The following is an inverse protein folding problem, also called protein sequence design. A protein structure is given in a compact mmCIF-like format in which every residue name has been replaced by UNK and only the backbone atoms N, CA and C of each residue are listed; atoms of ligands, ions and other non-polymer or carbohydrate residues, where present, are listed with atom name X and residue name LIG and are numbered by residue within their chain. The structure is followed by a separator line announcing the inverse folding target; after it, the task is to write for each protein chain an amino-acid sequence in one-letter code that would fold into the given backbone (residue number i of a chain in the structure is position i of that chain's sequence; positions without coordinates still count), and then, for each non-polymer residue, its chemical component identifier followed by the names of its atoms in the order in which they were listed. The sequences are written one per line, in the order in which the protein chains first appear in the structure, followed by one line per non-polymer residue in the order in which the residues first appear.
data_IF_949991075190
#
_entry.id   IF_949991075190
#
_cell.length_a   1.000
_cell.length_b   1.000
_cell.length_c   1.000
_cell.angle_alpha   90.00
_cell.angle_beta   90.00
_cell.angle_gamma   90.00
#
_symmetry.space_group_name_H-M   'P 1'
#
loop_
_entity.id
_entity.type
_entity.pdbx_description
1 polymer ?
#
# COMPACT_ATOMS: atom_id res chain seq x y z
N UNK A 1 20.19 -17.56 10.44
CA UNK A 1 18.91 -17.98 10.53
C UNK A 1 18.44 -17.99 8.56
N UNK A 2 17.36 -18.53 8.03
CA UNK A 2 16.76 -18.39 6.90
C UNK A 2 15.84 -17.52 7.08
N UNK A 3 15.98 -16.62 5.76
CA UNK A 3 14.65 -15.89 5.25
C UNK A 3 14.05 -15.76 4.27
N UNK A 4 12.47 -16.16 3.49
CA UNK A 4 12.31 -16.36 2.38
C UNK A 4 11.21 -14.87 2.37
N UNK A 5 11.63 -13.92 1.00
CA UNK A 5 11.08 -13.05 0.98
C UNK A 5 10.22 -13.37 -0.29
N UNK A 6 8.94 -12.75 0.16
CA UNK A 6 7.70 -12.94 -0.69
C UNK A 6 7.35 -11.56 -1.23
N UNK A 7 7.18 -11.09 -2.45
CA UNK A 7 6.65 -9.86 -2.60
C UNK A 7 6.24 -9.51 -4.40
N UNK A 8 5.38 -8.61 -4.51
CA UNK A 8 5.28 -8.89 -6.24
C UNK A 8 6.61 -7.80 -7.00
N UNK A 9 7.18 -6.91 -6.12
CA UNK A 9 8.47 -6.15 -6.42
C UNK A 9 9.97 -6.02 -5.06
N UNK A 10 9.30 -6.89 -4.28
CA UNK A 10 10.13 -7.14 -3.24
C UNK A 10 10.81 -5.73 -2.71
N UNK A 11 10.28 -4.96 -2.25
CA UNK A 11 10.50 -3.23 -2.03
C UNK A 11 11.95 -3.49 -0.89
N UNK A 12 11.73 -4.22 -0.19
CA UNK A 12 12.67 -4.60 1.20
C UNK A 12 14.38 -5.29 0.58
N UNK A 13 14.50 -4.97 -0.77
CA UNK A 13 15.80 -5.51 -1.09
C UNK A 13 17.06 -5.47 -0.44
N UNK A 14 16.87 -4.10 -0.19
CA UNK A 14 18.58 -3.46 0.67
C UNK A 14 18.65 -4.68 1.72
N UNK A 15 17.34 -4.74 2.81
CA UNK A 15 17.09 -5.52 3.81
C UNK A 15 17.61 -6.96 3.68
N UNK A 16 17.03 -7.79 2.40
CA UNK A 16 17.58 -8.93 2.24
C UNK A 16 19.00 -8.57 2.05
N UNK A 17 19.58 -8.16 0.99
CA UNK A 17 20.69 -7.78 0.79
C UNK A 17 21.92 -7.44 2.07
N UNK A 18 21.60 -6.97 3.11
CA UNK A 18 22.15 -7.00 4.24
C UNK A 18 22.11 -8.29 4.91
N UNK A 19 21.01 -9.44 5.31
CA UNK A 19 20.55 -9.79 5.77
C UNK A 19 21.77 -11.38 5.38
N UNK A 20 21.94 -11.10 4.05
CA UNK A 20 22.61 -12.02 3.10
C UNK A 20 23.94 -11.55 3.42
N UNK A 21 24.23 -10.51 3.09
CA UNK A 21 26.23 -9.97 3.68
C UNK A 21 26.29 -10.39 5.52
N UNK A 22 25.12 -10.42 6.05
CA UNK A 22 25.65 -10.90 7.52
C UNK A 22 25.74 -12.20 7.82
N UNK A 23 25.93 -13.01 6.61
CA UNK A 23 26.11 -14.75 6.64
C UNK A 23 24.89 -15.44 6.97
N UNK A 24 23.12 -15.04 6.84
CA UNK A 24 22.33 -15.11 6.54
C UNK A 24 21.47 -16.22 5.38
N UNK A 25 20.94 -17.22 5.21
CA UNK A 25 20.38 -17.63 4.15
C UNK A 25 18.83 -17.18 3.80
N UNK A 26 19.17 -16.45 2.41
CA UNK A 26 18.30 -15.33 2.04
C UNK A 26 17.79 -16.07 0.89
N UNK A 27 16.45 -16.34 0.37
CA UNK A 27 16.05 -16.84 -1.00
C UNK A 27 14.37 -15.66 -0.81
N UNK A 28 14.26 -14.99 -2.14
CA UNK A 28 13.39 -13.89 -2.59
C UNK A 28 12.50 -14.57 -3.89
N UNK A 29 11.27 -14.38 -3.91
CA UNK A 29 10.20 -14.71 -4.87
C UNK A 29 9.76 -13.60 -5.16
N UNK A 30 10.24 -12.62 -6.29
CA UNK A 30 9.27 -11.76 -7.08
C UNK A 30 8.17 -12.19 -8.07
N UNK A 31 7.18 -11.56 -7.69
CA UNK A 31 5.71 -12.00 -8.14
C UNK A 31 5.82 -11.60 -9.88
N UNK A 32 6.30 -10.34 -9.75
CA UNK A 32 5.70 -9.60 -10.89
C UNK A 32 6.55 -10.22 -11.51
N UNK A 33 6.28 -10.83 -13.07
CA UNK A 33 6.94 -10.90 -14.16
C UNK A 33 7.78 -9.66 -14.82
N UNK A 34 7.51 -8.46 -14.58
CA UNK A 34 8.07 -7.73 -15.00
C UNK A 34 9.50 -6.93 -14.34
N UNK A 35 9.17 -7.30 -12.76
CA UNK A 35 10.22 -7.36 -11.69
C UNK A 35 11.31 -8.62 -11.48
N UNK A 36 11.23 -9.53 -12.18
CA UNK A 36 12.28 -10.28 -12.06
C UNK A 36 13.47 -10.22 -12.72
N UNK A 37 13.82 -9.43 -12.91
CA UNK A 37 15.18 -8.73 -12.93
C UNK A 37 15.96 -7.52 -11.60
N UNK A 38 14.79 -7.81 -11.09
CA UNK A 38 15.36 -7.59 -9.69
C UNK A 38 16.01 -8.13 -8.66
N UNK A 39 17.53 -7.77 -8.40
CA UNK A 39 18.28 -7.92 -7.76
C UNK A 39 18.92 -9.48 -8.21
N UNK A 40 18.79 -9.66 -9.47
CA UNK A 40 19.66 -10.28 -10.32
C UNK A 40 21.12 -10.74 -9.61
N UNK A 41 21.74 -11.40 -9.51
CA UNK A 41 22.95 -11.16 -9.18
C UNK A 41 23.64 -10.76 -7.65
N UNK A 42 22.42 -10.15 -6.90
CA UNK A 42 22.79 -9.54 -5.51
C UNK A 42 21.93 -10.74 -4.45
N UNK A 43 20.91 -11.26 -5.09
CA UNK A 43 19.96 -12.00 -3.76
C UNK A 43 19.37 -13.36 -4.82
N UNK A 44 19.84 -14.32 -3.70
CA UNK A 44 19.16 -16.17 -4.72
C UNK A 44 17.92 -15.53 -4.48
N UNK A 45 17.40 -15.67 -5.73
CA UNK A 45 16.23 -15.51 -6.56
C UNK A 45 15.47 -17.06 -6.87
N UNK A 46 14.33 -17.46 -6.49
CA UNK A 46 13.84 -18.49 -6.80
C UNK A 46 12.17 -17.79 -7.60
N UNK A 47 11.52 -19.02 -8.06
CA UNK A 47 10.45 -18.52 -8.94
C UNK A 47 8.79 -19.31 -8.44
N UNK A 48 9.43 -20.06 -6.89
CA UNK A 48 8.00 -20.50 -6.32
C UNK A 48 8.30 -20.92 -4.90
N UNK A 49 7.53 -20.04 -4.30
CA UNK A 49 8.56 -19.68 -2.69
C UNK A 49 7.51 -20.90 -2.05
N UNK A 50 6.31 -21.20 -2.52
CA UNK A 50 5.85 -22.31 -1.34
C UNK A 50 6.21 -23.69 -1.53
N UNK A 51 7.72 -23.98 -2.52
CA UNK A 51 7.99 -24.94 -2.46
C UNK A 51 9.71 -24.73 -1.61
N UNK A 52 9.84 -23.38 -1.15
CA UNK A 52 10.81 -23.32 -0.07
C UNK A 52 10.12 -23.19 0.88
N UNK A 53 8.69 -23.84 1.42
CA UNK A 53 8.68 -23.71 2.81
C UNK A 53 8.99 -24.88 3.64
N UNK A 54 9.43 -26.12 3.31
CA UNK A 54 9.77 -27.08 3.85
C UNK A 54 11.38 -26.70 4.49
N UNK A 55 11.85 -25.97 3.36
CA UNK A 55 13.18 -25.50 3.66
C UNK A 55 13.25 -24.38 5.16
N UNK A 56 12.34 -23.45 4.88
CA UNK A 56 12.12 -22.44 6.29
C UNK A 56 11.83 -23.37 7.33
N UNK A 57 10.94 -24.72 7.77
CA UNK A 57 10.49 -24.88 8.09
C UNK A 57 11.55 -26.05 9.06
N UNK A 58 12.56 -26.58 8.43
CA UNK A 58 13.71 -27.05 8.71
C UNK A 58 14.54 -26.44 9.75
N UNK A 59 14.72 -24.88 9.28
CA UNK A 59 15.15 -23.75 10.24
C UNK A 59 14.64 -23.69 11.72
N UNK A 60 13.57 -24.00 12.27
CA UNK A 60 12.95 -24.25 12.97
C UNK A 60 12.56 -22.28 13.31
N UNK A 61 12.65 -22.31 14.84
CA UNK A 61 12.67 -20.67 15.09
C UNK A 61 13.88 -19.52 14.59
N UNK A 62 14.79 -20.43 13.65
CA UNK A 62 15.30 -19.32 12.96
C UNK A 62 15.15 -18.94 11.42
N UNK A 63 14.06 -19.90 11.22
CA UNK A 63 13.27 -19.44 9.87
C UNK A 63 12.12 -18.55 9.77
N UNK A 64 12.46 -17.52 8.86
CA UNK A 64 11.31 -16.55 9.00
C UNK A 64 10.88 -16.06 7.30
N UNK A 65 9.57 -16.38 7.10
CA UNK A 65 8.28 -15.78 6.34
C UNK A 65 8.58 -13.81 6.14
N UNK A 66 8.87 -13.57 5.26
CA UNK A 66 9.03 -11.92 4.95
C UNK A 66 7.62 -11.56 3.55
N UNK A 67 6.39 -11.40 4.02
CA UNK A 67 5.71 -10.88 2.74
C UNK A 67 5.22 -9.65 2.93
N UNK A 68 5.80 -8.73 1.90
CA UNK A 68 5.78 -7.12 1.20
C UNK A 68 4.71 -7.16 0.99
N UNK A 69 3.49 -7.49 0.22
CA UNK A 69 2.84 -7.57 -0.65
C UNK A 69 1.39 -7.39 0.58
N UNK A 70 0.21 -6.44 0.11
CA UNK A 70 -0.98 -5.98 0.74
C UNK A 70 -2.18 -7.33 0.23
N UNK A 71 -1.95 -8.09 -0.64
CA UNK A 71 -2.76 -9.28 -1.13
C UNK A 71 -2.56 -10.29 -0.49
N UNK A 72 -1.56 -10.67 0.09
CA UNK A 72 -0.70 -11.58 0.68
C UNK A 72 -1.27 -12.40 2.00
N UNK A 73 -2.18 -11.41 2.77
CA UNK A 73 -2.87 -11.65 4.12
C UNK A 73 -3.33 -12.76 4.54
N UNK A 74 -3.93 -13.28 3.89
CA UNK A 74 -5.02 -14.45 3.84
C UNK A 74 -3.90 -15.69 4.07
N UNK A 75 -2.64 -15.81 3.10
CA UNK A 75 -1.75 -16.32 2.84
C UNK A 75 -0.53 -16.04 4.38
N UNK A 76 -0.26 -15.10 4.87
CA UNK A 76 0.23 -14.74 5.70
C UNK A 76 -0.42 -15.62 6.89
N UNK A 77 -1.23 -15.78 7.51
CA UNK A 77 -2.37 -15.84 8.24
C UNK A 77 -2.39 -17.70 8.03
N UNK A 78 -3.06 -18.33 7.47
CA UNK A 78 -2.76 -19.89 6.64
C UNK A 78 -1.37 -19.83 7.31
N UNK A 79 0.02 -19.78 7.04
CA UNK A 79 1.20 -19.83 7.30
C UNK A 79 1.18 -20.02 9.00
N UNK A 80 1.02 -18.88 9.21
CA UNK A 80 1.06 -17.98 10.97
C UNK A 80 0.10 -19.90 11.74
N UNK A 81 -0.81 -19.35 11.23
CA UNK A 81 -1.90 -20.79 11.63
C UNK A 81 -1.12 -22.80 11.40
N UNK A 82 -0.10 -22.69 10.30
CA UNK A 82 0.91 -23.56 9.83
C UNK A 82 2.12 -23.52 10.84
N UNK A 83 2.69 -22.96 12.12
CA UNK A 83 3.16 -22.57 12.62
C UNK A 83 4.67 -22.10 12.18
N UNK A 84 4.68 -21.19 10.80
CA UNK A 84 5.71 -20.66 10.39
C UNK A 84 5.61 -19.02 11.23
N UNK A 85 6.75 -18.76 11.36
CA UNK A 85 7.26 -17.22 11.46
C UNK A 85 7.04 -16.46 10.71
N UNK A 86 6.26 -15.37 10.79
CA UNK A 86 5.84 -14.63 9.28
C UNK A 86 5.39 -13.40 9.96
N UNK A 87 6.60 -12.55 8.92
CA UNK A 87 6.64 -10.60 9.26
C UNK A 87 5.65 -10.48 8.23
N UNK A 88 4.83 -9.33 7.91
CA UNK A 88 3.71 -9.15 7.48
C UNK A 88 2.54 -8.94 7.55
N UNK A 89 1.41 -8.61 6.60
CA UNK A 89 0.33 -8.19 6.83
C UNK A 89 -1.07 -9.19 7.21
N UNK A 90 -2.03 -9.23 7.32
CA UNK A 90 -2.83 -10.46 8.25
C UNK A 90 -4.04 -10.45 6.95
N UNK A 91 -4.97 -10.74 6.71
CA UNK A 91 -6.29 -10.81 5.44
C UNK A 91 -7.23 -9.40 6.10
N UNK A 92 -7.03 -9.09 7.63
CA UNK A 92 -7.73 -7.84 8.46
C UNK A 92 -7.01 -6.46 7.90
N UNK A 93 -5.09 -6.54 8.09
CA UNK A 93 -4.70 -5.65 7.23
C UNK A 93 -5.20 -5.19 6.06
N UNK A 94 -4.97 -6.30 4.84
CA UNK A 94 -5.08 -5.94 3.26
C UNK A 94 -6.72 -5.40 3.80
N UNK A 95 -7.32 -5.68 4.08
CA UNK A 95 -9.06 -5.21 4.37
C UNK A 95 -8.67 -3.72 4.48
N UNK A 96 -8.09 -3.22 5.76
CA UNK A 96 -8.01 -2.14 5.93
C UNK A 96 -7.63 -1.22 4.83
N UNK A 97 -6.17 -1.29 4.22
CA UNK A 97 -5.79 -0.71 2.97
C UNK A 97 -6.62 -1.03 1.79
N UNK A 98 -7.87 -1.61 1.76
CA UNK A 98 -8.24 -1.63 0.44
C UNK A 98 -9.48 -1.52 0.65
N UNK A 99 -9.81 -1.45 1.76
CA UNK A 99 -11.40 -1.24 1.49
C UNK A 99 -11.51 0.40 2.49
N UNK A 100 -11.41 0.86 1.64
CA UNK A 100 -11.49 2.80 2.11
C UNK A 100 -12.01 3.16 3.06
N UNK A 101 -13.67 2.69 3.14
CA UNK A 101 -14.14 3.19 4.02
C UNK A 101 -14.17 2.15 5.26
N UNK A 102 -14.37 0.55 4.82
CA UNK A 102 -13.93 -0.08 6.47
C UNK A 102 -12.51 0.60 6.89
N UNK A 103 -11.30 1.16 6.13
CA UNK A 103 -10.38 1.48 7.24
C UNK A 103 -10.56 3.06 7.66
N UNK A 104 -11.44 4.10 7.18
CA UNK A 104 -11.88 5.07 8.08
C UNK A 104 -13.08 4.43 8.81
N UNK A 105 -13.69 3.92 9.25
CA UNK A 105 -14.35 3.63 10.31
C UNK A 105 -13.50 3.06 11.07
N UNK A 106 -12.54 2.14 11.11
CA UNK A 106 -11.55 1.39 12.22
C UNK A 106 -10.78 2.45 12.65
N UNK A 107 -10.00 3.40 11.81
CA UNK A 107 -9.96 4.82 12.28
C UNK A 107 -10.49 5.56 13.45
N UNK A 108 -11.56 5.64 12.85
CA UNK A 108 -13.05 6.26 14.18
C UNK A 108 -13.19 6.04 15.02
N UNK A 109 -13.11 4.77 14.84
CA UNK A 109 -13.53 3.40 16.39
C UNK A 109 -12.17 3.59 17.03
N UNK A 110 -10.98 3.82 16.89
CA UNK A 110 -9.39 3.93 17.40
C UNK A 110 -9.53 5.56 18.22
N UNK A 111 -10.70 5.98 17.68
CA UNK A 111 -10.51 7.46 18.37
C UNK A 111 -9.58 8.79 17.39
N UNK A 112 -9.42 8.09 16.59
CA UNK A 112 -8.77 8.75 15.32
C UNK A 112 -9.56 10.24 14.67
N UNK A 113 -9.18 10.86 14.24
CA UNK A 113 -9.82 11.91 13.40
C UNK A 113 -9.58 11.10 11.95
N UNK A 114 -10.59 11.34 10.75
CA UNK A 114 -10.50 11.22 9.65
C UNK A 114 -11.17 12.36 8.87
N UNK A 115 -10.23 12.72 7.68
CA UNK A 115 -11.02 13.53 6.38
C UNK A 115 -12.34 13.26 6.39
N UNK A 116 -13.44 14.06 6.36
CA UNK A 116 -14.77 14.02 5.47
C UNK A 116 -14.65 12.84 4.45
N UNK A 117 -15.16 12.18 4.09
CA UNK A 117 -14.84 11.10 3.02
C UNK A 117 -16.72 10.66 2.77
N UNK A 118 -16.53 10.73 1.13
CA UNK A 118 -18.07 10.53 0.41
C UNK A 118 -17.57 9.43 -0.69
N UNK A 119 -18.81 8.12 -0.34
CA UNK A 119 -18.49 7.20 -1.63
C UNK A 119 -19.58 7.40 -2.86
N UNK A 120 -19.01 7.12 -4.08
CA UNK A 120 -20.01 7.15 -4.94
C UNK A 120 -19.57 6.31 -6.07
N UNK A 121 -20.37 5.47 -7.12
CA UNK A 121 -20.73 4.73 -7.59
C UNK A 121 -21.08 5.37 -9.15
N UNK A 122 -21.97 6.15 -9.20
CA UNK A 122 -22.17 7.02 -10.37
C UNK A 122 -21.46 8.61 -10.26
N UNK A 123 -20.96 8.97 -11.34
CA UNK A 123 -20.44 9.96 -11.80
C UNK A 123 -21.24 11.55 -11.92
N UNK A 124 -22.73 10.97 -12.00
CA UNK A 124 -23.64 12.30 -12.25
C UNK A 124 -23.83 12.36 -11.12
N UNK A 125 -24.15 11.35 -9.50
CA UNK A 125 -24.10 11.80 -8.12
C UNK A 125 -22.53 13.00 -7.66
N UNK A 126 -21.97 11.92 -8.18
CA UNK A 126 -20.62 13.23 -7.78
C UNK A 126 -20.65 14.24 -8.20
N UNK A 127 -20.93 14.85 -9.25
CA UNK A 127 -21.36 15.73 -10.08
C UNK A 127 -21.94 17.03 -9.42
N UNK A 128 -23.42 15.92 -8.79
CA UNK A 128 -24.22 17.19 -8.29
C UNK A 128 -23.74 17.23 -6.94
N UNK A 129 -23.26 16.24 -6.01
CA UNK A 129 -22.60 16.88 -4.25
C UNK A 129 -21.40 17.54 -4.63
N UNK A 130 -20.52 17.66 -5.82
CA UNK A 130 -19.28 18.98 -6.17
C UNK A 130 -20.14 20.25 -6.07
N UNK A 131 -20.82 20.38 -6.63
CA UNK A 131 -21.80 21.36 -6.74
C UNK A 131 -22.53 22.18 -5.87
N UNK A 132 -23.24 21.15 -4.96
CA UNK A 132 -23.74 21.66 -3.56
C UNK A 132 -23.06 21.99 -2.79
N UNK A 133 -21.53 21.28 -2.59
CA UNK A 133 -20.97 21.39 -1.82
C UNK A 133 -19.29 21.68 -2.36
N UNK A 134 -19.23 22.95 -2.58
CA UNK A 134 -18.21 23.18 -3.20
C UNK A 134 -17.11 23.26 -2.23
N UNK A 135 -15.38 22.70 -2.17
CA UNK A 135 -15.00 22.54 -1.49
C UNK A 135 -13.87 21.52 -2.12
N UNK A 136 -11.93 21.97 -1.90
CA UNK A 136 -11.20 21.07 -2.34
C UNK A 136 -11.17 19.56 -1.49
N UNK A 137 -11.08 18.84 -3.01
CA UNK A 137 -11.56 17.46 -2.65
C UNK A 137 -10.14 16.60 -3.63
N UNK A 138 -9.46 15.46 -3.17
CA UNK A 138 -9.07 14.04 -3.50
C UNK A 138 -9.79 13.60 -3.85
N UNK A 139 -10.01 13.18 -4.99
CA UNK A 139 -10.32 12.05 -5.59
C UNK A 139 -9.77 10.51 -5.94
N UNK A 140 -10.20 9.61 -5.36
CA UNK A 140 -9.49 8.25 -4.95
C UNK A 140 -10.55 7.32 -5.74
N UNK A 141 -9.92 6.04 -6.54
CA UNK A 141 -10.43 5.04 -6.99
C UNK A 141 -10.69 4.17 -5.35
N UNK A 142 -11.77 2.92 -5.35
CA UNK A 142 -11.62 1.87 -4.68
C UNK A 142 -11.33 1.03 -5.09
N UNK A 143 -10.98 0.73 -5.70
CA UNK A 143 -10.39 -0.63 -6.46
C UNK A 143 -9.04 -0.96 -6.89
N UNK A 144 -8.41 -1.28 -5.35
CA UNK A 144 -6.85 -1.51 -4.97
C UNK A 144 -6.24 -1.28 -5.84
N UNK A 145 -6.03 -2.05 -7.20
CA UNK A 145 -4.76 -2.62 -7.93
C UNK A 145 -4.33 -1.48 -9.13
N UNK A 146 -5.37 -0.57 -9.56
CA UNK A 146 -4.94 0.12 -10.83
C UNK A 146 -5.34 1.68 -10.05
N UNK A 147 -5.35 1.96 -8.51
CA UNK A 147 -6.17 2.98 -7.92
C UNK A 147 -4.83 3.96 -7.35
N UNK A 148 -3.62 3.63 -7.11
CA UNK A 148 -2.61 4.66 -6.52
C UNK A 148 -2.06 5.93 -7.62
N UNK A 149 -1.83 5.28 -9.02
CA UNK A 149 -1.42 6.60 -9.91
C UNK A 149 -2.40 7.19 -10.50
N UNK A 150 -4.20 6.56 -10.73
CA UNK A 150 -4.90 7.49 -10.68
C UNK A 150 -5.43 8.14 -10.07
N UNK A 151 -5.29 8.23 -8.78
CA UNK A 151 -5.64 9.33 -7.65
C UNK A 151 -5.35 10.37 -8.06
N UNK A 152 -6.43 11.57 -7.49
CA UNK A 152 -6.27 13.50 -8.42
C UNK A 152 -6.23 13.94 -6.51
N UNK A 153 -5.21 14.65 -6.65
CA UNK A 153 -5.46 15.85 -5.28
C UNK A 153 -5.90 16.95 -6.59
N UNK A 154 -7.08 17.46 -6.39
CA UNK A 154 -7.15 18.71 -6.35
C UNK A 154 -6.61 19.95 -6.15
N UNK A 155 -6.43 20.98 -6.54
CA UNK A 155 -6.08 22.28 -6.30
C UNK A 155 -6.96 23.47 -6.21
N UNK A 156 -8.22 23.08 -6.64
CA UNK A 156 -8.80 24.31 -6.55
C UNK A 156 -9.92 23.54 -5.28
N UNK A 157 -9.96 25.23 -4.73
CA UNK A 157 -10.77 25.15 -3.53
C UNK A 157 -12.24 25.17 -3.42
N UNK A 158 -12.42 25.14 -4.56
CA UNK A 158 -14.15 25.09 -4.85
C UNK A 158 -14.47 23.34 -5.86
N UNK A 159 -13.50 22.65 -5.87
CA UNK A 159 -13.67 21.43 -6.64
C UNK A 159 -13.95 21.80 -8.38
N UNK A 160 -13.55 22.65 -8.94
CA UNK A 160 -14.15 22.55 -10.28
C UNK A 160 -12.95 21.94 -10.82
N UNK A 161 -11.72 21.62 -10.42
CA UNK A 161 -10.91 20.86 -11.24
C UNK A 161 -10.96 19.33 -10.85
N UNK A 162 -11.86 19.29 -10.08
CA UNK A 162 -12.37 17.42 -9.89
C UNK A 162 -13.87 17.16 -10.94
N UNK A 163 -14.72 18.31 -10.91
CA UNK A 163 -15.40 18.73 -11.59
C UNK A 163 -15.25 17.86 -13.13
N UNK A 164 -14.14 19.05 -13.60
CA UNK A 164 -13.50 18.49 -15.12
C UNK A 164 -13.07 17.19 -15.33
N UNK A 165 -12.32 17.32 -13.82
CA UNK A 165 -11.88 15.34 -14.34
C UNK A 165 -12.85 14.56 -14.58
N UNK A 166 -13.74 14.74 -13.65
CA UNK A 166 -15.36 13.63 -13.66
C UNK A 166 -15.98 13.66 -14.99
N UNK A 167 -16.11 14.49 -15.49
CA UNK A 167 -16.80 15.34 -16.90
C UNK A 167 -15.99 14.48 -17.70
N UNK A 168 -14.61 14.89 -17.91
CA UNK A 168 -13.72 14.14 -18.72
C UNK A 168 -14.01 12.44 -19.12
N UNK A 169 -13.73 12.15 -17.74
CA UNK A 169 -13.39 10.56 -17.88
C UNK A 169 -14.97 9.92 -18.08
N UNK A 170 -16.10 10.57 -17.26
CA UNK A 170 -17.46 10.65 -17.85
C UNK A 170 -17.37 10.54 -19.99
N UNK A 171 -17.16 11.54 -20.11
CA UNK A 171 -17.43 11.45 -21.26
C UNK A 171 -16.13 10.71 -22.53
N UNK A 172 -15.15 9.95 -21.74
CA UNK A 172 -14.27 9.02 -22.34
C UNK A 172 -14.84 8.00 -22.21
N UNK A 173 -15.63 7.48 -21.37
CA UNK A 173 -16.46 5.81 -21.28
C UNK A 173 -15.18 5.31 -20.58
N UNK A 174 -13.99 5.69 -20.08
CA UNK A 174 -13.03 5.76 -19.64
C UNK A 174 -13.32 4.34 -18.22
N UNK A 175 -12.44 3.62 -17.98
CA UNK A 175 -12.39 2.20 -17.25
C UNK A 175 -13.08 2.45 -15.89
N UNK A 176 -13.41 3.99 -15.22
CA UNK A 176 -14.50 4.21 -14.04
C UNK A 176 -15.53 4.47 -14.44
N UNK A 177 -15.94 4.33 -15.91
CA UNK A 177 -17.74 4.61 -15.73
C UNK A 177 -18.33 3.12 -15.04
N UNK A 178 -17.97 2.36 -14.04
CA UNK A 178 -17.96 1.40 -13.71
C UNK A 178 -17.37 1.38 -12.22
N UNK A 179 -16.73 1.92 -11.79
CA UNK A 179 -15.94 2.18 -10.66
C UNK A 179 -16.42 2.57 -9.11
N UNK A 180 -16.19 2.06 -8.37
CA UNK A 180 -16.58 2.71 -6.97
C UNK A 180 -15.16 3.78 -6.65
N UNK A 181 -15.92 4.99 -6.13
CA UNK A 181 -14.64 5.87 -5.76
C UNK A 181 -15.10 6.85 -4.78
N UNK A 182 -14.51 7.82 -4.33
CA UNK A 182 -14.33 8.23 -2.95
C UNK A 182 -13.86 9.73 -3.16
N UNK A 183 -14.79 10.93 -2.77
CA UNK A 183 -14.10 11.90 -2.61
C UNK A 183 -13.97 12.34 -1.07
N UNK A 184 -12.82 12.73 -0.65
CA UNK A 184 -12.17 12.79 0.65
C UNK A 184 -11.98 14.47 0.07
N UNK A 185 -12.23 15.29 1.27
CA UNK A 185 -11.88 16.98 1.61
C UNK A 185 -10.68 17.05 1.75
N UNK A 186 -10.66 17.88 1.08
CA UNK A 186 -8.82 18.05 0.99
C UNK A 186 -8.14 18.72 2.70
N UNK A 187 -7.19 17.96 3.40
CA UNK A 187 -6.58 18.01 4.63
C UNK A 187 -5.54 19.21 4.61
N UNK A 188 -5.46 20.27 4.96
CA UNK A 188 -4.55 21.17 4.72
C UNK A 188 -2.83 20.90 5.95
N UNK A 189 -2.01 20.43 5.66
CA UNK A 189 -0.67 19.90 6.61
C UNK A 189 0.45 19.19 5.81
N UNK A 190 1.45 18.85 6.68
CA UNK A 190 2.35 18.02 6.39
C UNK A 190 2.52 17.26 6.39
N UNK A 191 2.18 15.91 5.47
CA UNK A 191 1.59 14.67 5.54
C UNK A 191 3.01 13.59 6.03
N UNK A 192 2.94 13.04 7.30
CA UNK A 192 4.09 12.39 7.60
C UNK A 192 3.56 10.65 8.01
N UNK A 193 4.18 9.48 7.89
CA UNK A 193 3.78 8.70 8.30
C UNK A 193 4.35 8.40 9.92
N UNK A 194 3.59 7.34 10.82
CA UNK A 194 4.22 6.74 11.68
C UNK A 194 4.09 5.04 12.00
N UNK A 195 5.55 4.66 11.43
CA UNK A 195 5.38 3.51 12.16
C UNK A 195 6.22 2.98 12.55
N UNK A 196 5.95 0.97 13.57
CA UNK A 196 6.34 0.91 14.39
C UNK A 196 6.08 -1.01 14.33
N UNK A 197 7.10 -1.54 14.20
CA UNK A 197 7.20 -3.22 14.49
C UNK A 197 5.98 -3.63 15.66
N UNK A 198 5.20 -4.76 15.38
CA UNK A 198 4.37 -5.30 16.41
C UNK A 198 4.60 -6.77 16.47
N UNK A 199 5.27 -7.25 17.77
CA UNK A 199 5.41 -8.52 17.76
C UNK A 199 4.21 -9.51 18.35
N UNK A 200 2.84 -8.90 18.23
CA UNK A 200 2.01 -10.09 18.85
C UNK A 200 1.14 -9.78 19.62
N UNK A 201 1.74 -8.52 21.02
CA UNK A 201 1.76 -8.25 22.06
C UNK A 201 2.12 -6.58 22.18
N UNK A 202 2.92 -6.50 21.96
CA UNK A 202 3.26 -4.92 21.65
C UNK A 202 3.93 -4.04 20.21
N UNK A 203 3.77 -3.00 20.06
CA UNK A 203 4.92 -2.13 20.16
C UNK A 203 6.12 -2.34 19.79
N UNK A 204 7.43 -2.69 19.44
CA UNK A 204 8.91 -3.13 19.49
C UNK A 204 9.19 -1.10 19.09
N UNK A 205 10.15 -0.76 20.14
CA UNK A 205 10.63 0.59 20.26
C UNK A 205 12.31 0.53 19.29
N UNK A 206 12.25 1.57 18.92
CA UNK A 206 11.93 2.64 18.69
C UNK A 206 10.60 2.56 17.41
N UNK A 207 9.54 3.44 17.55
CA UNK A 207 9.12 3.72 16.29
C UNK A 207 9.54 4.77 15.41
N UNK A 208 9.53 4.46 14.04
CA UNK A 208 10.17 5.21 13.25
C UNK A 208 8.78 6.40 12.90
N UNK A 209 9.44 7.80 12.57
CA UNK A 209 8.10 8.90 12.04
C UNK A 209 9.02 9.22 10.20
N UNK A 210 8.16 9.41 9.37
CA UNK A 210 8.67 9.21 7.85
C UNK A 210 8.00 10.23 7.08
N UNK A 211 8.62 10.83 6.11
CA UNK A 211 8.18 11.79 5.15
C UNK A 211 8.88 11.38 3.82
N UNK A 212 7.31 10.64 2.89
CA UNK A 212 7.12 10.13 1.89
C UNK A 212 7.08 11.22 0.93
N UNK A 213 8.00 11.16 0.11
CA UNK A 213 8.18 11.68 -1.44
C UNK A 213 7.20 11.88 -2.57
N UNK A 214 5.96 11.58 -3.13
CA UNK A 214 5.13 11.64 -3.91
C UNK A 214 5.42 11.46 -5.41
N UNK A 215 5.86 12.87 -5.28
CA UNK A 215 5.69 13.56 -7.03
C UNK A 215 6.83 13.34 -7.62
N UNK A 216 6.71 13.27 -8.58
CA UNK A 216 7.98 12.61 -9.36
C UNK A 216 9.04 13.67 -9.24
N UNK A 217 8.80 15.33 -9.22
CA UNK A 217 9.99 16.71 -8.96
C UNK A 217 10.21 16.97 -7.97
N UNK A 218 11.53 17.19 -7.49
CA UNK A 218 11.51 18.22 -5.98
C UNK A 218 10.58 19.30 -5.87
N UNK A 219 10.22 19.51 -4.86
CA UNK A 219 9.19 20.71 -4.62
C UNK A 219 7.90 20.66 -4.86
N UNK A 220 7.77 19.48 -4.74
CA UNK A 220 6.30 18.64 -5.15
C UNK A 220 5.39 18.84 -6.10
N UNK A 221 6.40 18.79 -7.24
CA UNK A 221 5.86 19.54 -8.44
C UNK A 221 5.88 17.66 -9.28
N UNK A 222 4.93 17.78 -10.43
CA UNK A 222 4.47 16.99 -10.99
C UNK A 222 3.80 15.51 -10.77
N UNK A 223 3.88 14.47 -11.35
CA UNK A 223 2.75 13.80 -11.40
C UNK A 223 3.07 13.06 -10.28
N UNK A 224 1.64 12.35 -9.36
CA UNK A 224 2.02 11.34 -8.41
C UNK A 224 2.47 10.24 -8.94
N UNK A 225 3.33 9.42 -7.79
CA UNK A 225 3.75 8.39 -8.01
C UNK A 225 3.67 7.64 -6.44
N UNK A 226 3.74 6.15 -7.03
CA UNK A 226 4.11 5.22 -5.59
C UNK A 226 5.04 5.66 -4.32
N UNK A 227 6.32 6.24 -4.71
CA UNK A 227 7.07 6.93 -4.00
C UNK A 227 8.32 7.30 -4.84
N UNK A 228 8.95 8.07 -4.58
CA UNK A 228 9.99 8.35 -4.85
C UNK A 228 11.36 8.87 -4.23
N UNK A 229 11.18 8.53 -2.74
CA UNK A 229 11.83 8.66 -1.71
C UNK A 229 11.51 8.78 -0.29
N UNK A 230 12.17 8.36 0.94
CA UNK A 230 11.14 8.31 2.04
C UNK A 230 12.50 8.96 2.69
N UNK A 231 12.16 9.90 3.70
CA UNK A 231 13.09 10.00 4.89
C UNK A 231 12.35 9.73 5.93
N UNK A 232 13.32 9.07 6.91
CA UNK A 232 12.92 8.68 8.04
C UNK A 232 14.04 8.95 9.06
#
# INVERSE_FOLDING_TARGET
MRFLGVGDYNSLGDMYWRLATAGHDVRVCVREPEAHEIYAGLLRRIDDWERELDWIAEAGPDGIVIIETASLGETADSLRMRGFHVIGGSAWTDRIERDRLFGQEVMRDAGLQTAPTHAFSDYAAALAFLRDHPARYVFKFSDGESASTRNYVGEMDDGSDIIALIERERATGGPAAAADFVLMEHVAGVEVGIGAYFNGREFLEPACIDWEHKRFFPGDIGELTGEMGTVV
#
